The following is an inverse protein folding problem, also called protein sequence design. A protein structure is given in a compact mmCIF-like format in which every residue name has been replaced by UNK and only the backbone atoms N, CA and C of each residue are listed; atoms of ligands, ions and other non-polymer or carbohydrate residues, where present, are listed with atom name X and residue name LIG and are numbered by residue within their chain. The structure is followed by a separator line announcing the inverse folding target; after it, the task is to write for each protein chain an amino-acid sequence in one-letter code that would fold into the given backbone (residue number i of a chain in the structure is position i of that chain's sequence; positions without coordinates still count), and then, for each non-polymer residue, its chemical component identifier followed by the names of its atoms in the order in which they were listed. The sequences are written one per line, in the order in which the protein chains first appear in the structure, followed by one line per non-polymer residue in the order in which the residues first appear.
data_IF_911038831878
#
_entry.id   IF_911038831878
#
_cell.length_a   1.000
_cell.length_b   1.000
_cell.length_c   1.000
_cell.angle_alpha   90.00
_cell.angle_beta   90.00
_cell.angle_gamma   90.00
#
_symmetry.space_group_name_H-M   'P 1'
#
loop_
_entity.id
_entity.type
_entity.pdbx_description
1 polymer ?
#
# COMPACT_ATOMS: atom_id res chain seq x y z
N UNK A 1 11.94 1.27 8.21
CA UNK A 1 11.20 1.34 7.29
C UNK A 1 11.68 0.79 6.13
N UNK A 2 11.49 0.39 5.12
CA UNK A 2 11.34 -0.35 4.04
C UNK A 2 11.47 0.22 2.52
N UNK A 3 10.80 1.41 2.47
CA UNK A 3 10.73 2.34 1.73
C UNK A 3 11.33 3.46 2.04
N UNK A 4 11.83 4.35 0.78
CA UNK A 4 12.35 5.49 0.88
C UNK A 4 11.32 6.48 1.45
N UNK A 5 11.96 7.65 1.52
CA UNK A 5 11.54 8.73 2.24
C UNK A 5 10.22 9.69 1.48
N UNK A 6 9.09 9.66 2.25
CA UNK A 6 8.17 10.13 1.53
C UNK A 6 6.68 9.47 0.93
N UNK A 7 7.23 7.54 1.24
CA UNK A 7 5.95 6.49 1.30
C UNK A 7 5.15 6.59 2.43
N UNK A 8 4.11 6.07 2.18
CA UNK A 8 3.06 6.24 3.57
C UNK A 8 3.65 5.55 4.90
N UNK A 9 3.96 4.53 4.57
CA UNK A 9 4.45 4.07 5.93
C UNK A 9 5.52 4.64 6.74
N UNK A 10 6.48 5.16 6.26
CA UNK A 10 7.35 6.34 6.54
C UNK A 10 6.69 7.47 7.26
N UNK A 11 5.68 7.68 6.21
CA UNK A 11 5.12 9.48 7.36
C UNK A 11 4.25 9.04 8.14
N UNK A 12 3.38 7.83 7.76
CA UNK A 12 2.55 7.75 9.71
C UNK A 12 3.65 6.90 10.78
N UNK A 13 4.56 6.04 10.33
CA UNK A 13 5.46 6.03 11.48
C UNK A 13 6.10 6.75 12.06
N UNK A 14 6.60 8.28 11.10
CA UNK A 14 7.10 9.42 12.12
C UNK A 14 6.16 10.02 12.76
N UNK A 15 4.89 9.99 11.97
CA UNK A 15 3.97 10.83 12.96
C UNK A 15 3.96 10.01 14.52
N UNK A 16 3.30 8.63 14.42
CA UNK A 16 3.60 7.80 15.67
C UNK A 16 4.72 8.33 16.53
N UNK A 17 6.22 8.13 16.24
CA UNK A 17 6.84 8.24 16.64
C UNK A 17 7.67 9.80 17.76
N UNK A 18 6.84 10.77 16.83
CA UNK A 18 6.95 11.88 17.05
C UNK A 18 5.58 12.19 18.42
N UNK A 19 4.81 11.41 18.30
CA UNK A 19 3.65 11.56 19.44
C UNK A 19 4.22 10.48 20.46
N UNK A 20 4.98 9.53 20.36
CA UNK A 20 5.55 8.60 21.34
C UNK A 20 6.35 9.09 22.47
N UNK A 21 7.81 9.53 21.09
CA UNK A 21 8.81 10.47 22.00
C UNK A 21 8.26 11.71 22.69
N UNK A 22 7.33 11.92 22.48
CA UNK A 22 6.67 12.94 23.09
C UNK A 22 6.72 13.02 24.61
N UNK A 23 5.85 12.02 24.29
CA UNK A 23 4.45 11.34 25.60
C UNK A 23 5.49 10.17 26.47
N UNK A 24 6.15 9.63 25.98
CA UNK A 24 6.85 8.66 26.73
C UNK A 24 8.41 8.97 26.84
N UNK A 25 8.88 8.72 28.09
CA UNK A 25 9.98 9.58 28.50
C UNK A 25 11.15 7.81 28.60
N UNK A 26 10.37 7.01 28.56
CA UNK A 26 11.17 5.27 28.32
C UNK A 26 11.80 5.10 27.09
N UNK A 27 11.31 5.23 26.15
CA UNK A 27 11.70 4.89 24.79
C UNK A 27 11.54 6.40 23.95
N UNK A 28 12.88 6.12 23.37
CA UNK A 28 12.61 7.18 21.79
C UNK A 28 12.83 7.06 20.50
N UNK A 29 11.85 6.36 19.86
CA UNK A 29 12.20 5.99 18.38
C UNK A 29 13.08 6.47 17.16
N UNK A 30 14.31 6.56 16.54
CA UNK A 30 14.84 6.72 15.64
C UNK A 30 14.85 5.97 14.65
N UNK A 31 13.86 7.04 13.46
CA UNK A 31 13.59 6.25 12.04
C UNK A 31 14.36 6.44 11.21
N UNK A 32 14.81 5.29 10.47
CA UNK A 32 16.00 4.54 9.58
C UNK A 32 15.10 4.45 8.35
N UNK A 33 15.36 4.61 7.02
CA UNK A 33 14.93 3.82 5.69
C UNK A 33 16.03 3.21 5.04
N UNK A 34 15.62 2.01 4.65
CA UNK A 34 16.75 1.22 4.53
C UNK A 34 15.27 0.40 3.26
N UNK A 35 15.40 1.29 1.70
CA UNK A 35 14.60 1.19 0.60
C UNK A 35 15.25 -0.26 -0.33
N UNK A 36 14.83 -0.47 -0.97
CA UNK A 36 14.99 -1.43 -1.96
C UNK A 36 13.93 -2.93 -2.10
N UNK A 37 13.57 -3.32 -3.18
CA UNK A 37 13.39 -4.35 -3.81
C UNK A 37 12.16 -4.80 -2.91
N UNK A 38 10.85 -3.65 -3.11
CA UNK A 38 9.71 -3.48 -2.24
C UNK A 38 9.50 -4.09 -0.77
N UNK A 39 10.70 -3.45 -0.17
CA UNK A 39 11.06 -3.83 1.40
C UNK A 39 11.55 -4.93 1.67
N UNK A 40 12.11 -5.99 0.38
CA UNK A 40 13.07 -7.09 0.98
C UNK A 40 14.13 -6.62 1.44
N UNK A 41 14.69 -5.81 1.28
CA UNK A 41 15.91 -5.28 2.19
C UNK A 41 15.99 -5.55 3.20
N UNK A 42 15.09 -4.24 3.64
CA UNK A 42 15.07 -3.87 5.27
C UNK A 42 14.20 -5.29 5.71
N UNK A 43 13.52 -5.84 5.31
CA UNK A 43 12.78 -7.22 5.99
C UNK A 43 14.15 -8.64 6.21
N UNK A 44 14.96 -8.31 4.90
CA UNK A 44 16.43 -8.93 5.18
C UNK A 44 17.38 -8.99 6.27
N UNK A 45 17.36 -7.48 6.61
CA UNK A 45 18.03 -7.29 7.46
C UNK A 45 17.34 -7.66 9.27
N UNK A 46 16.03 -7.30 8.66
CA UNK A 46 15.28 -7.11 10.09
C UNK A 46 15.33 -9.21 10.90
N UNK A 47 15.87 -9.88 9.79
CA UNK A 47 15.60 -11.35 9.83
C UNK A 47 16.69 -11.28 10.86
N UNK A 48 18.06 -10.30 10.41
CA UNK A 48 19.18 -10.73 11.49
C UNK A 48 19.33 -9.95 12.61
N UNK A 49 18.56 -9.06 12.85
CA UNK A 49 18.74 -8.55 14.29
C UNK A 49 18.44 -9.17 15.51
N UNK A 50 18.42 -8.83 16.31
CA UNK A 50 18.11 -9.26 18.01
C UNK A 50 16.76 -8.90 18.16
N UNK A 51 15.91 -10.12 18.58
CA UNK A 51 14.62 -9.70 19.14
C UNK A 51 14.17 -9.39 20.43
N UNK A 52 15.31 -8.44 20.67
CA UNK A 52 15.41 -7.75 22.11
C UNK A 52 14.26 -6.19 22.32
N UNK A 53 13.51 -6.41 21.46
CA UNK A 53 13.09 -5.09 21.28
C UNK A 53 13.14 -3.53 20.62
N UNK A 54 14.41 -3.59 20.55
CA UNK A 54 14.97 -2.38 20.20
C UNK A 54 14.77 -2.25 18.75
N UNK A 55 14.68 -3.04 17.94
CA UNK A 55 14.15 -2.75 16.43
C UNK A 55 13.05 -3.06 16.08
N UNK A 56 12.04 -2.38 15.62
CA UNK A 56 10.83 -2.31 14.81
C UNK A 56 11.05 -1.69 13.43
N UNK A 57 9.98 -2.66 12.53
CA UNK A 57 9.66 -2.41 11.05
C UNK A 57 8.37 -2.49 10.74
N UNK A 58 8.39 -0.86 9.99
CA UNK A 58 7.18 -0.73 9.42
C UNK A 58 7.29 -1.28 7.76
N UNK A 59 6.05 -1.91 7.30
CA UNK A 59 6.06 -2.89 5.91
C UNK A 59 4.77 -2.34 5.40
N UNK A 60 4.66 -2.95 3.80
CA UNK A 60 3.29 -2.93 3.43
C UNK A 60 2.55 -4.47 3.31
N UNK A 61 1.47 -4.63 3.72
CA UNK A 61 0.81 -5.52 3.99
C UNK A 61 0.74 -6.42 2.85
N UNK A 62 0.20 -5.75 1.39
CA UNK A 62 0.16 -6.70 0.09
C UNK A 62 1.56 -7.06 -0.21
N UNK A 63 2.79 -6.13 -0.05
CA UNK A 63 4.27 -6.96 -0.03
C UNK A 63 4.88 -7.75 0.69
N UNK A 64 4.12 -7.46 1.57
CA UNK A 64 5.07 -8.67 3.08
C UNK A 64 4.07 -9.81 2.79
N UNK A 65 2.87 -9.81 2.60
CA UNK A 65 2.43 -11.16 2.78
C UNK A 65 1.96 -11.97 1.27
N UNK A 66 2.27 -11.07 0.33
CA UNK A 66 1.81 -11.92 -0.55
C UNK A 66 2.77 -11.67 -1.93
N UNK A 67 2.34 -10.43 -2.92
CA UNK A 67 3.72 -10.26 -3.48
C UNK A 67 5.16 -10.53 -3.87
N UNK A 68 5.40 -10.45 -2.84
CA UNK A 68 7.25 -11.01 -2.47
C UNK A 68 7.69 -11.72 -2.51
N UNK A 69 6.61 -13.07 -2.22
CA UNK A 69 6.50 -14.34 -2.47
C UNK A 69 6.60 -14.86 -3.82
N UNK A 70 5.95 -13.97 -4.59
CA UNK A 70 6.25 -14.28 -6.32
C UNK A 70 7.66 -13.55 -6.77
N UNK A 71 7.21 -12.33 -6.66
CA UNK A 71 7.85 -11.43 -7.40
C UNK A 71 9.44 -10.44 -6.89
N UNK A 72 9.68 -11.29 -5.46
CA UNK A 72 11.15 -10.96 -5.16
C UNK A 72 11.53 -12.39 -4.91
N UNK A 73 11.45 -13.97 -5.08
CA UNK A 73 11.44 -14.68 -4.59
C UNK A 73 12.85 -15.15 -4.84
N UNK A 74 13.77 -14.55 -5.14
CA UNK A 74 15.20 -14.65 -5.76
C UNK A 74 16.41 -14.15 -4.60
N UNK A 75 15.66 -13.18 -4.06
CA UNK A 75 16.34 -12.42 -3.13
C UNK A 75 15.70 -12.16 -1.49
N UNK A 76 14.30 -12.69 -1.54
CA UNK A 76 14.12 -13.08 -0.07
C UNK A 76 14.48 -13.95 0.64
N UNK A 77 14.63 -13.66 1.77
CA UNK A 77 14.97 -14.88 2.56
C UNK A 77 14.56 -15.28 3.87
N UNK A 78 12.90 -14.71 3.98
CA UNK A 78 12.02 -15.02 4.93
C UNK A 78 10.59 -15.77 4.39
N UNK A 79 10.27 -16.37 5.08
CA UNK A 79 8.37 -16.41 4.80
C UNK A 79 7.49 -15.24 5.27
N UNK A 80 6.38 -15.68 4.64
CA UNK A 80 5.41 -14.30 5.00
C UNK A 80 5.20 -14.21 6.57
N UNK A 81 5.03 -15.06 7.21
CA UNK A 81 4.99 -15.64 8.87
C UNK A 81 6.29 -15.03 9.77
N UNK A 82 7.42 -15.06 8.84
CA UNK A 82 8.70 -14.69 9.86
C UNK A 82 9.12 -14.13 10.97
N UNK A 83 8.06 -13.07 10.70
CA UNK A 83 8.14 -11.76 11.84
C UNK A 83 7.07 -11.72 12.95
N UNK A 84 7.38 -11.52 14.08
CA UNK A 84 5.62 -11.24 14.99
C UNK A 84 5.23 -9.69 14.19
N UNK A 85 3.94 -10.05 13.84
CA UNK A 85 3.23 -9.45 13.62
C UNK A 85 2.35 -7.97 14.76
N UNK A 86 2.73 -6.90 15.18
CA UNK A 86 2.12 -6.16 16.11
C UNK A 86 0.82 -5.48 15.99
N UNK A 87 0.94 -4.37 14.91
CA UNK A 87 -0.67 -4.05 14.59
C UNK A 87 -0.59 -3.04 13.17
N UNK A 88 -1.59 -2.81 12.51
CA UNK A 88 -1.87 -1.60 11.33
C UNK A 88 -1.76 -0.42 12.60
N UNK A 89 -0.53 0.62 11.36
CA UNK A 89 -0.66 1.86 12.14
C UNK A 89 -1.44 2.94 11.07
N UNK A 90 -2.14 2.40 9.55
CA UNK A 90 -2.63 2.86 8.82
C UNK A 90 -3.01 2.27 7.56
N UNK A 91 -4.30 2.77 6.78
CA UNK A 91 -3.95 1.87 5.30
C UNK A 91 -4.88 3.35 4.44
N UNK A 92 -4.98 3.49 3.23
CA UNK A 92 -5.02 4.28 2.62
C UNK A 92 -5.80 3.70 1.20
N UNK A 93 -7.16 3.84 0.46
CA UNK A 93 -7.93 3.35 -0.29
C UNK A 93 -6.82 3.60 -2.03
N UNK A 94 -6.62 2.81 -2.57
CA UNK A 94 -5.80 2.59 -3.62
C UNK A 94 -7.05 3.96 -4.92
N UNK A 95 -6.51 4.34 -5.13
CA UNK A 95 -6.83 5.43 -6.58
C UNK A 95 -6.51 5.15 -8.10
N UNK A 96 -7.04 4.76 -8.74
CA UNK A 96 -7.01 4.53 -10.32
C UNK A 96 -7.36 6.16 -10.54
N UNK A 97 -6.03 7.01 -11.06
CA UNK A 97 -5.79 8.01 -11.47
C UNK A 97 -5.76 8.40 -13.09
N UNK A 98 -5.95 9.13 -14.16
CA UNK A 98 -5.83 9.35 -15.56
C UNK A 98 -5.24 10.66 -15.45
N UNK A 99 -4.03 10.95 -16.25
CA UNK A 99 -3.78 12.60 -16.81
C UNK A 99 -5.30 13.19 -16.48
N UNK A 100 -4.94 14.43 -16.40
CA UNK A 100 -6.33 15.63 -16.77
C UNK A 100 -6.82 15.79 -18.06
N UNK A 101 -5.65 15.42 -18.73
CA UNK A 101 -6.58 15.80 -20.43
C UNK A 101 -7.11 14.19 -21.06
N UNK A 102 -6.78 13.39 -20.29
CA UNK A 102 -7.58 11.73 -20.67
C UNK A 102 -9.04 11.94 -21.06
N UNK A 103 -9.21 11.54 -22.13
CA UNK A 103 -10.99 10.99 -22.80
C UNK A 103 -11.45 10.61 -21.37
N UNK A 104 -10.94 9.39 -20.87
CA UNK A 104 -11.88 8.73 -19.43
C UNK A 104 -11.83 9.48 -18.35
N UNK A 105 -12.84 8.96 -18.08
CA UNK A 105 -13.78 9.90 -16.58
C UNK A 105 -14.43 9.17 -15.79
N UNK A 106 -14.64 7.68 -16.02
CA UNK A 106 -15.48 6.99 -15.24
C UNK A 106 -14.65 5.60 -15.17
N UNK A 107 -15.19 4.70 -14.91
CA UNK A 107 -14.48 3.07 -14.19
C UNK A 107 -15.26 2.45 -15.53
N UNK A 108 -16.45 2.64 -16.11
CA UNK A 108 -17.27 2.08 -17.47
C UNK A 108 -16.25 2.19 -18.72
N UNK A 109 -15.52 3.86 -18.95
CA UNK A 109 -15.12 4.00 -19.81
C UNK A 109 -13.47 3.45 -19.83
N UNK A 110 -13.23 3.40 -18.51
CA UNK A 110 -11.68 2.94 -18.04
C UNK A 110 -12.01 1.33 -18.85
N UNK A 111 -12.69 0.54 -18.60
CA UNK A 111 -12.72 -0.57 -18.90
C UNK A 111 -13.21 -0.99 -20.09
N UNK A 112 -14.04 0.15 -20.95
CA UNK A 112 -14.21 0.03 -22.54
C UNK A 112 -12.79 0.11 -23.08
N UNK A 113 -11.82 1.35 -22.47
CA UNK A 113 -10.65 1.43 -23.23
C UNK A 113 -9.87 0.13 -23.23
N UNK A 114 -9.73 -0.38 -21.77
CA UNK A 114 -8.95 -1.64 -21.76
C UNK A 114 -9.38 -3.10 -22.60
N UNK A 115 -10.70 -3.06 -23.18
CA UNK A 115 -10.85 -3.95 -24.21
C UNK A 115 -10.96 -3.55 -25.41
N UNK A 116 -10.98 -2.22 -26.05
CA UNK A 116 -11.12 -1.79 -27.01
C UNK A 116 -9.72 -1.30 -28.09
N UNK A 117 -8.97 -1.17 -26.99
CA UNK A 117 -7.55 -0.15 -27.44
C UNK A 117 -7.10 -0.76 -28.59
N UNK A 118 -6.60 -0.19 -29.68
CA UNK A 118 -5.48 -0.18 -30.51
C UNK A 118 -3.93 -0.03 -30.51
N UNK A 119 -3.73 0.54 -29.87
CA UNK A 119 -2.33 0.95 -29.14
C UNK A 119 -1.74 0.54 -27.92
N UNK A 120 -0.84 0.66 -27.53
CA UNK A 120 -0.19 0.54 -25.65
C UNK A 120 -0.74 1.85 -25.37
N UNK A 121 -1.28 0.84 -24.23
CA UNK A 121 -2.02 1.83 -22.90
C UNK A 121 -0.90 1.71 -21.94
N UNK A 122 -0.69 2.74 -20.93
CA UNK A 122 0.74 2.06 -20.01
C UNK A 122 -0.01 2.58 -18.24
N UNK A 123 0.23 1.73 -17.16
CA UNK A 123 -0.36 2.06 -16.26
C UNK A 123 0.76 2.24 -15.15
N UNK A 124 1.01 3.37 -14.30
CA UNK A 124 1.91 3.54 -13.34
C UNK A 124 1.70 3.32 -12.19
N UNK A 125 2.36 2.02 -11.69
CA UNK A 125 2.35 1.58 -10.44
C UNK A 125 3.53 1.80 -9.76
N UNK A 126 3.95 2.09 -8.64
CA UNK A 126 4.58 1.94 -7.58
C UNK A 126 5.07 0.80 -6.41
N UNK A 127 4.37 -0.08 -6.67
CA UNK A 127 4.51 -1.26 -5.32
C UNK A 127 3.98 -2.56 -5.99
N UNK A 128 4.26 -3.10 -5.35
CA UNK A 128 3.50 -4.73 -5.52
C UNK A 128 2.00 -4.88 -4.95
N UNK A 129 1.65 -3.94 -4.46
CA UNK A 129 0.00 -3.69 -3.99
C UNK A 129 -0.39 -2.71 -5.15
N UNK A 130 -0.10 -1.87 -6.06
CA UNK A 130 -0.66 -1.02 -7.18
C UNK A 130 -0.45 -2.35 -8.27
N UNK A 131 0.36 -3.17 -8.67
CA UNK A 131 0.56 -3.96 -9.47
C UNK A 131 -0.29 -5.02 -9.22
N UNK A 132 -0.64 -5.88 -8.17
CA UNK A 132 -1.98 -6.20 -8.04
C UNK A 132 -3.23 -5.87 -7.81
N UNK A 133 -3.47 -4.72 -8.07
CA UNK A 133 -4.68 -4.26 -8.23
C UNK A 133 -4.90 -3.84 -9.64
N UNK A 134 -3.95 -3.51 -10.60
CA UNK A 134 -3.58 -3.61 -11.85
C UNK A 134 -4.05 -5.07 -12.34
N UNK A 135 -3.75 -6.08 -11.99
CA UNK A 135 -3.92 -7.55 -12.66
C UNK A 135 -5.28 -7.91 -12.27
N UNK A 136 -6.13 -7.36 -10.92
CA UNK A 136 -6.89 -7.63 -10.55
C UNK A 136 -7.83 -6.75 -11.86
N UNK A 137 -8.13 -5.86 -11.64
CA UNK A 137 -8.78 -5.04 -12.56
C UNK A 137 -8.30 -5.54 -14.09
N UNK A 138 -7.27 -6.35 -15.08
CA UNK A 138 -7.42 -6.80 -15.98
C UNK A 138 -7.71 -8.27 -16.31
N UNK A 139 -7.64 -8.83 -14.98
CA UNK A 139 -8.59 -10.15 -15.06
C UNK A 139 -10.20 -9.96 -15.04
N UNK A 140 -10.91 -9.19 -14.22
CA UNK A 140 -12.55 -8.98 -13.99
C UNK A 140 -12.73 -8.22 -14.99
N UNK A 141 -12.24 -7.15 -16.03
CA UNK A 141 -12.59 -6.61 -17.18
C UNK A 141 -12.54 -7.32 -18.05
N UNK A 142 -11.30 -8.10 -18.16
CA UNK A 142 -10.80 -9.03 -19.75
C UNK A 142 -10.16 -8.12 -20.58
N UNK A 143 -9.57 -7.47 -19.89
CA UNK A 143 -8.33 -6.41 -20.52
C UNK A 143 -7.36 -6.82 -21.47
N UNK A 144 -7.44 -6.28 -22.88
CA UNK A 144 -6.17 -6.75 -23.72
C UNK A 144 -4.42 -6.96 -23.20
N UNK A 145 -4.41 -7.45 -22.64
CA UNK A 145 -2.95 -7.87 -21.83
C UNK A 145 -2.04 -7.27 -22.96
N UNK A 146 -2.28 -7.69 -24.64
CA UNK A 146 -1.21 -7.55 -25.41
C UNK A 146 -1.01 -5.99 -25.13
N UNK A 147 -2.05 -5.37 -25.15
CA UNK A 147 -1.51 -3.69 -25.30
C UNK A 147 -1.76 -2.95 -24.50
N UNK A 148 -2.28 -3.05 -22.52
CA UNK A 148 -2.10 -2.69 -21.89
C UNK A 148 -1.34 -3.61 -20.50
N UNK A 149 -0.01 -2.40 -20.27
CA UNK A 149 1.21 -2.88 -19.65
C UNK A 149 1.46 -1.81 -18.52
N UNK A 150 1.57 -2.72 -17.06
CA UNK A 150 1.91 -2.04 -16.33
C UNK A 150 3.42 -1.11 -16.45
N UNK A 151 3.76 -0.26 -16.07
CA UNK A 151 5.00 0.13 -15.49
C UNK A 151 5.41 0.37 -14.46
N UNK A 152 6.41 0.04 -13.84
CA UNK A 152 7.06 0.00 -12.28
C UNK A 152 7.61 1.07 -12.00
N UNK A 153 7.51 1.83 -11.22
CA UNK A 153 8.49 3.29 -10.45
C UNK A 153 8.95 2.57 -9.45
N UNK A 154 9.81 3.24 -9.04
CA UNK A 154 10.40 3.26 -7.69
C UNK A 154 9.80 4.06 -6.56
N UNK A 155 8.20 3.61 -6.36
CA UNK A 155 7.62 4.44 -5.90
C UNK A 155 6.19 5.54 -6.21
N UNK A 156 4.95 5.68 -5.41
CA UNK A 156 3.97 5.92 -5.59
C UNK A 156 4.04 7.20 -5.66
N UNK A 157 5.09 8.20 -5.24
CA UNK A 157 5.06 9.69 -6.18
C UNK A 157 5.81 9.61 -7.39
N UNK A 158 6.78 8.73 -7.62
CA UNK A 158 7.60 8.61 -8.98
C UNK A 158 6.38 8.44 -9.99
N UNK A 159 5.25 7.30 -9.47
CA UNK A 159 4.24 6.96 -10.46
C UNK A 159 3.42 7.96 -10.89
N UNK A 160 2.89 8.67 -9.81
CA UNK A 160 1.94 9.55 -10.12
C UNK A 160 2.76 10.82 -10.52
N UNK A 161 3.66 11.34 -10.64
CA UNK A 161 4.67 12.68 -11.35
C UNK A 161 4.30 11.93 -13.10
N UNK A 162 4.98 10.59 -13.24
CA UNK A 162 4.68 10.46 -14.78
C UNK A 162 2.91 10.28 -15.21
N UNK A 163 2.62 10.20 -14.22
CA UNK A 163 0.71 10.43 -15.16
C UNK A 163 0.89 11.95 -15.35
N UNK A 164 1.36 13.10 -13.97
CA UNK A 164 0.83 13.93 -14.06
C UNK A 164 1.54 15.04 -15.27
N UNK A 165 2.63 14.58 -15.31
CA UNK A 165 3.41 14.87 -17.02
C UNK A 165 3.21 14.75 -18.14
N UNK A 166 2.63 16.08 -18.62
CA UNK A 166 2.20 16.17 -20.40
C UNK A 166 3.06 15.60 -21.11
N UNK A 167 4.36 15.31 -20.96
CA UNK A 167 5.76 14.62 -21.60
C UNK A 167 5.96 13.40 -21.02
N UNK A 168 5.30 12.76 -20.06
CA UNK A 168 6.02 11.56 -19.41
C UNK A 168 5.73 9.73 -19.77
N UNK A 169 4.71 10.09 -20.78
CA UNK A 169 4.35 8.42 -21.40
C UNK A 169 3.61 7.31 -20.62
N UNK A 170 3.16 7.81 -19.39
CA UNK A 170 1.85 7.30 -18.85
C UNK A 170 0.48 7.93 -18.75
N UNK A 171 -0.30 7.15 -19.15
CA UNK A 171 -2.07 7.65 -19.07
C UNK A 171 -2.63 8.02 -18.15
N UNK A 172 -2.03 6.37 -17.25
CA UNK A 172 -3.20 6.04 -15.81
C UNK A 172 -2.16 5.48 -14.90
N UNK A 173 -2.40 5.74 -13.49
CA UNK A 173 -1.78 5.00 -12.74
C UNK A 173 -2.67 4.99 -11.21
N UNK A 174 -2.01 3.84 -10.54
CA UNK A 174 -2.51 3.45 -9.12
C UNK A 174 -1.67 3.62 -8.40
N UNK A 175 -2.31 4.05 -7.15
CA UNK A 175 -1.36 4.82 -6.68
C UNK A 175 -2.50 4.89 -4.77
N UNK A 176 -1.64 4.85 -3.91
CA UNK A 176 -2.57 5.57 -2.71
C UNK A 176 -3.39 7.06 -2.65
N UNK A 177 -4.75 7.03 -2.82
CA UNK A 177 -5.41 7.91 -2.96
C UNK A 177 -4.83 9.47 -1.88
N UNK A 178 -4.13 9.40 -0.94
CA UNK A 178 -3.31 9.92 0.32
C UNK A 178 -2.71 10.97 -0.33
N UNK A 179 -1.94 9.87 -1.07
CA UNK A 179 -0.57 10.47 -2.05
C UNK A 179 -0.83 11.31 -3.76
N UNK A 180 -2.48 10.63 -3.91
CA UNK A 180 -2.56 11.43 -5.30
C UNK A 180 -3.48 12.81 -5.04
N UNK A 181 -3.99 12.66 -3.71
CA UNK A 181 -5.01 13.71 -3.74
C UNK A 181 -4.25 15.23 -3.78
N UNK A 182 -3.27 15.34 -3.23
CA UNK A 182 -2.82 17.43 -3.74
C UNK A 182 -2.94 17.47 -5.15
N UNK A 183 -2.65 16.61 -6.04
CA UNK A 183 -2.50 16.20 -7.98
C UNK A 183 -3.90 16.87 -8.22
N UNK A 184 -4.57 15.60 -7.47
CA UNK A 184 -6.40 16.00 -7.67
C UNK A 184 -6.80 16.97 -7.39
N UNK A 185 -6.62 17.55 -6.05
CA UNK A 185 -7.41 18.72 -5.98
C UNK A 185 -6.53 20.00 -7.29
N UNK A 186 -5.42 19.90 -7.29
CA UNK A 186 -4.54 20.67 -8.36
C UNK A 186 -5.16 20.85 -10.10
N UNK A 187 -6.19 19.74 -10.02
CA UNK A 187 -6.22 19.63 -11.48
C UNK A 187 -4.77 18.96 -12.50
N UNK A 188 -4.48 18.20 -12.36
CA UNK A 188 -3.08 17.75 -12.73
C UNK A 188 -3.14 16.39 -13.02
N UNK A 189 -4.11 15.76 -11.93
CA UNK A 189 -4.67 14.26 -12.70
C UNK A 189 -6.36 13.85 -12.14
N UNK A 190 -6.66 13.53 -12.72
CA UNK A 190 -8.03 13.52 -12.77
C UNK A 190 -8.66 11.88 -11.75
N UNK A 191 -9.69 11.19 -10.42
CA UNK A 191 -9.85 10.11 -9.87
C UNK A 191 -10.50 9.83 -10.98
N UNK A 192 -10.22 8.26 -11.49
CA UNK A 192 -11.43 6.96 -12.09
C UNK A 192 -12.24 6.36 -10.97
N UNK A 193 -11.90 5.86 -10.21
CA UNK A 193 -12.52 5.18 -8.94
C UNK A 193 -11.50 4.71 -8.17
N UNK A 194 -11.94 4.09 -7.04
CA UNK A 194 -11.53 4.17 -5.71
C UNK A 194 -11.56 2.57 -5.10
N UNK A 195 -10.48 2.00 -4.34
CA UNK A 195 -11.01 0.35 -3.97
C UNK A 195 -11.48 0.73 -2.76
N UNK A 196 -11.85 -0.29 -2.60
CA UNK A 196 -12.76 -0.58 -0.99
C UNK A 196 -14.39 -0.85 -1.47
N UNK A 197 -14.67 -0.76 0.16
CA UNK A 197 -16.18 -1.15 -0.26
C UNK A 197 -17.19 0.06 0.27
N UNK A 198 -16.29 1.43 0.51
CA UNK A 198 -17.01 2.64 1.04
C UNK A 198 -16.59 3.50 0.18
N UNK A 199 -17.10 4.81 -0.22
CA UNK A 199 -16.91 5.88 -0.58
C UNK A 199 -16.03 6.76 0.60
N UNK A 200 -15.32 7.25 -0.06
CA UNK A 200 -14.23 8.33 0.87
C UNK A 200 -15.14 9.85 1.51
N UNK A 201 -15.25 10.37 2.09
CA UNK A 201 -16.14 11.19 2.75
C UNK A 201 -15.79 12.69 2.33
N UNK A 202 -14.43 12.61 1.65
CA UNK A 202 -13.87 13.79 1.28
C UNK A 202 -13.56 13.74 -0.45
N UNK A 203 -14.12 12.65 -0.79
CA UNK A 203 -14.50 12.72 -2.12
C UNK A 203 -15.48 11.68 -2.94
N UNK A 204 -16.86 12.32 -2.39
CA UNK A 204 -17.81 11.58 -2.26
C UNK A 204 -18.55 11.49 -3.73
N UNK A 205 -18.28 12.05 -4.82
CA UNK A 205 -17.66 11.91 -6.44
C UNK A 205 -17.55 10.90 -6.72
N UNK A 206 -16.16 9.94 -6.44
CA UNK A 206 -15.11 9.36 -6.89
C UNK A 206 -16.15 8.06 -6.92
N UNK A 207 -16.21 7.50 -7.99
CA UNK A 207 -16.80 6.32 -8.03
C UNK A 207 -16.01 5.12 -7.31
N UNK A 208 -16.76 4.18 -7.00
CA UNK A 208 -15.89 2.47 -6.18
C UNK A 208 -15.47 2.10 -7.59
N UNK A 209 -14.77 1.05 -7.47
CA UNK A 209 -13.77 0.28 -8.33
C UNK A 209 -14.56 -1.29 -8.60
N UNK A 210 -15.26 -1.04 -7.25
CA UNK A 210 -16.12 -2.43 -7.39
C UNK A 210 -17.20 -2.74 -8.27
N UNK A 211 -17.33 -1.79 -8.98
CA UNK A 211 -18.79 -1.93 -9.91
C UNK A 211 -18.10 -2.49 -10.91
N UNK A 212 -16.85 -2.26 -11.26
CA UNK A 212 -16.39 -2.81 -12.71
C UNK A 212 -15.32 -4.14 -12.18
N UNK A 213 -14.71 -4.44 -10.66
CA UNK A 213 -14.05 -5.40 -9.93
C UNK A 213 -14.77 -5.42 -9.20
N UNK A 214 -15.50 -6.59 -8.95
CA UNK A 214 -16.03 -7.05 -7.60
C UNK A 214 -15.19 -7.65 -6.92
N UNK A 215 -15.10 -8.00 -5.69
CA UNK A 215 -14.02 -8.11 -4.68
C UNK A 215 -12.91 -7.53 -4.41
N UNK A 216 -12.36 -6.12 -5.53
CA UNK A 216 -11.16 -5.32 -5.28
C UNK A 216 -11.38 -4.77 -4.08
N UNK A 217 -10.61 -5.22 -2.81
CA UNK A 217 -10.86 -4.87 -1.41
C UNK A 217 -8.92 -4.42 -1.13
N UNK A 218 -7.97 -3.91 -2.20
CA UNK A 218 -6.52 -3.54 -2.12
C UNK A 218 -6.77 -2.35 -1.23
N UNK A 219 -5.83 -2.19 -0.55
CA UNK A 219 -5.33 -0.65 0.04
C UNK A 219 -3.92 -0.67 0.07
N UNK A 220 -3.30 0.31 0.13
CA UNK A 220 -1.38 0.54 0.69
C UNK A 220 -2.24 0.89 2.50
N UNK A 221 -1.78 -0.42 2.73
CA UNK A 221 -1.86 -0.90 4.23
C UNK A 221 -0.38 -0.92 4.67
N UNK A 222 0.03 -0.31 6.03
CA UNK A 222 0.85 -0.50 6.66
C UNK A 222 1.25 -0.89 8.13
N UNK A 223 2.02 -1.98 8.76
CA UNK A 223 1.80 -3.11 9.72
C UNK A 223 3.21 -2.30 10.24
N UNK A 224 3.35 -2.62 11.73
CA UNK A 224 4.04 -2.67 12.45
C UNK A 224 4.95 -4.50 12.64
N UNK A 225 6.07 -4.72 12.56
CA UNK A 225 6.55 -6.17 13.01
C UNK A 225 7.53 -6.17 13.49
N UNK A 226 7.93 -6.90 14.42
CA UNK A 226 9.40 -6.96 15.81
C UNK A 226 10.05 -8.37 14.73
N UNK A 227 10.98 -8.60 15.14
CA UNK A 227 12.23 -9.96 14.56
C UNK A 227 11.28 -11.01 15.02
N UNK A 228 11.60 -11.80 14.14
CA UNK A 228 11.39 -13.30 14.25
C UNK A 228 12.04 -14.12 15.77
N UNK A 229 10.91 -14.30 16.64
CA UNK A 229 11.24 -15.18 18.15
C UNK A 229 11.35 -14.06 18.84
N UNK A 230 10.87 -12.37 18.94
CA UNK A 230 10.49 -11.84 19.79
C UNK A 230 9.79 -12.13 20.61
N UNK A 231 9.82 -12.43 22.19
CA UNK A 231 8.66 -12.75 23.32
C UNK A 231 7.75 -12.46 22.95
N UNK A 232 6.45 -12.34 22.91
CA UNK A 232 4.87 -12.06 23.08
C UNK A 232 4.74 -10.89 23.98
N UNK A 233 5.49 -10.67 25.25
CA UNK A 233 5.63 -9.36 26.18
C UNK A 233 5.70 -8.60 25.39
N UNK A 234 6.72 -8.27 24.23
CA UNK A 234 7.17 -7.35 23.57
C UNK A 234 6.77 -7.21 22.84
N UNK A 235 5.92 -8.16 22.09
CA UNK A 235 5.05 -7.91 20.98
C UNK A 235 3.73 -6.96 21.72
N UNK A 236 3.02 -7.64 22.66
CA UNK A 236 1.82 -6.79 23.10
C UNK A 236 2.14 -5.45 23.61
N UNK A 237 3.59 -5.44 24.32
CA UNK A 237 3.74 -3.96 24.89
C UNK A 237 3.47 -3.14 23.30
N UNK A 238 4.15 -3.54 22.12
CA UNK A 238 4.68 -2.70 21.65
C UNK A 238 3.02 -2.38 20.53
N UNK A 239 1.97 -3.30 20.42
CA UNK A 239 0.44 -3.35 20.34
C UNK A 239 -0.04 -2.10 20.95
N UNK A 240 -0.14 -2.54 22.78
CA UNK A 240 -0.59 -1.15 23.29
C UNK A 240 -0.10 -0.07 23.10
N UNK A 241 1.42 -0.05 23.01
CA UNK A 241 1.82 1.66 22.94
C UNK A 241 1.42 2.15 21.57
N UNK A 242 1.33 1.84 20.38
CA UNK A 242 0.99 2.15 19.72
C UNK A 242 -0.27 2.09 19.44
N UNK A 243 -1.94 1.45 20.15
CA UNK A 243 -2.63 1.76 20.06
C UNK A 243 -2.87 2.67 20.78
N UNK A 244 -2.49 3.21 21.93
CA UNK A 244 -2.79 4.28 22.35
C UNK A 244 -2.41 5.45 21.74
N UNK A 245 -1.33 5.55 20.81
CA UNK A 245 -0.91 6.44 20.13
C UNK A 245 -1.65 6.92 19.07
N UNK A 246 -2.12 5.61 18.28
CA UNK A 246 -3.18 5.62 17.32
C UNK A 246 -4.44 6.03 17.72
N UNK A 247 -5.22 6.27 18.77
CA UNK A 247 -6.11 6.17 19.57
C UNK A 247 -6.17 8.23 19.86
N UNK A 248 -4.90 8.49 20.00
CA UNK A 248 -4.77 10.19 20.33
C UNK A 248 -5.63 11.21 19.26
N UNK A 249 -6.36 12.18 19.62
CA UNK A 249 -6.69 13.13 19.12
C UNK A 249 -5.58 13.80 17.92
N UNK A 250 -4.94 13.91 18.23
CA UNK A 250 -3.74 14.27 17.12
C UNK A 250 -3.22 13.33 16.05
N UNK A 251 -3.25 12.42 16.33
CA UNK A 251 -3.05 11.11 14.89
C UNK A 251 -5.07 10.68 14.63
N UNK A 252 -5.74 11.08 15.36
CA UNK A 252 -6.83 10.57 14.60
C UNK A 252 -6.74 12.14 13.45
N UNK A 253 -6.86 13.11 13.48
CA UNK A 253 -7.02 14.40 13.31
C UNK A 253 -6.00 13.94 11.84
N UNK A 254 -4.63 13.47 11.93
CA UNK A 254 -3.96 13.16 11.16
C UNK A 254 -4.36 12.59 9.77
N UNK A 255 -5.10 10.30 10.82
CA UNK A 255 -5.29 10.39 9.45
C UNK A 255 -6.48 10.68 8.85
N UNK A 256 -7.25 11.50 9.83
CA UNK A 256 -8.29 12.14 8.75
C UNK A 256 -8.25 12.82 7.33
N UNK A 257 -6.97 13.91 8.07
CA UNK A 257 -6.77 15.29 6.91
C UNK A 257 -5.66 14.32 5.70
N UNK A 258 -4.88 12.92 5.70
CA UNK A 258 -4.56 12.10 4.93
C UNK A 258 -5.36 11.09 4.29
N UNK A 259 -6.42 10.64 4.49
CA UNK A 259 -7.52 9.66 4.21
C UNK A 259 -6.89 8.44 4.56
N UNK A 260 -6.64 8.37 5.63
CA UNK A 260 -5.62 7.39 6.25
C UNK A 260 -6.89 6.41 7.30
N UNK A 261 -7.08 5.44 7.23
CA UNK A 261 -7.98 4.83 8.47
C UNK A 261 -7.33 3.57 9.35
N UNK A 262 -7.72 3.28 10.57
CA UNK A 262 -7.54 1.09 10.72
C UNK A 262 -8.93 1.03 10.96
N UNK A 263 -8.74 -0.27 10.72
CA UNK A 263 -9.57 -1.08 10.98
C UNK A 263 -9.47 -1.80 12.81
N UNK A 264 -10.51 -1.44 13.68
CA UNK A 264 -10.25 -1.98 15.12
C UNK A 264 -9.56 -3.79 15.32
N UNK A 265 -10.28 -4.86 14.33
CA UNK A 265 -9.47 -5.43 14.50
C UNK A 265 -8.23 -5.79 14.16
N UNK A 266 -7.77 -4.88 13.49
CA UNK A 266 -5.87 -4.91 13.13
C UNK A 266 -5.04 -3.98 13.79
N UNK A 267 -5.75 -3.45 15.09
CA UNK A 267 -5.33 -2.85 16.48
C UNK A 267 -4.78 -3.99 16.89
N UNK A 268 -4.20 -5.21 17.41
CA UNK A 268 -3.92 -6.32 17.90
C UNK A 268 -3.06 -7.31 16.87
N UNK A 269 -1.96 -7.99 17.45
CA UNK A 269 -1.28 -8.91 16.82
C UNK A 269 -1.95 -10.18 16.27
N UNK A 270 -3.12 -10.41 16.58
CA UNK A 270 -3.82 -11.57 16.06
C UNK A 270 -4.75 -11.51 15.32
N UNK A 271 -5.65 -10.65 15.28
CA UNK A 271 -5.92 -9.82 14.69
C UNK A 271 -5.66 -9.52 13.02
N UNK A 272 -4.20 -8.82 12.79
CA UNK A 272 -3.61 -8.71 12.05
C UNK A 272 -3.05 -10.08 10.97
N UNK A 273 -2.10 -11.00 11.99
CA UNK A 273 -2.28 -12.35 11.33
C UNK A 273 -3.62 -13.20 10.54
N UNK A 274 -5.01 -12.79 11.18
CA UNK A 274 -6.01 -13.35 10.70
C UNK A 274 -6.05 -12.76 9.39
N UNK A 275 -5.76 -10.99 9.33
CA UNK A 275 -5.89 -10.31 8.53
C UNK A 275 -4.73 -10.72 7.14
N UNK A 276 -3.65 -10.81 7.61
CA UNK A 276 -2.65 -11.18 6.52
C UNK A 276 -3.02 -12.99 5.33
N UNK A 277 -3.79 -14.11 6.71
CA UNK A 277 -4.54 -14.92 5.50
C UNK A 277 -5.67 -14.61 5.10
N UNK A 278 -5.68 -13.75 5.40
CA UNK A 278 -7.44 -13.79 4.21
C UNK A 278 -6.45 -13.20 2.64
N UNK A 279 -5.90 -12.17 3.20
CA UNK A 279 -5.31 -11.66 2.32
C UNK A 279 -4.48 -12.57 0.94
N UNK A 280 -3.69 -13.75 1.79
CA UNK A 280 -3.01 -14.31 1.18
C UNK A 280 -4.03 -15.34 0.23
N UNK A 281 -5.06 -15.97 0.81
CA UNK A 281 -6.22 -16.92 0.12
C UNK A 281 -6.71 -16.26 -1.28
N UNK A 282 -7.11 -14.94 -0.85
CA UNK A 282 -7.40 -14.20 -1.66
C UNK A 282 -6.77 -13.90 -3.08
N UNK A 283 -5.50 -13.40 -2.58
CA UNK A 283 -4.86 -12.86 -3.94
C UNK A 283 -3.37 -13.29 -4.44
N UNK A 284 -2.88 -14.81 -3.32
CA UNK A 284 -2.19 -15.46 -3.33
C UNK A 284 -1.98 -16.07 -5.46
N UNK A 285 -3.57 -16.99 -5.16
CA UNK A 285 -3.73 -17.67 -6.26
C UNK A 285 -3.49 -16.26 -8.11
N UNK A 286 -4.33 -15.10 -7.65
CA UNK A 286 -3.72 -14.27 -8.61
C UNK A 286 -2.40 -13.93 -9.03
N UNK A 287 -1.59 -14.02 -7.72
CA UNK A 287 -0.56 -13.60 -8.07
C UNK A 287 0.37 -14.65 -9.25
N UNK A 288 0.31 -15.63 -8.80
CA UNK A 288 1.22 -17.00 -9.16
C UNK A 288 1.06 -17.02 -10.36
N UNK A 289 -0.97 -16.47 -11.15
CA UNK A 289 -0.76 -16.61 -12.89
C UNK A 289 -0.35 -15.51 -13.42
N UNK A 290 0.02 -14.65 -12.63
CA UNK A 290 1.57 -13.24 -13.26
C UNK A 290 2.74 -13.69 -13.37
N UNK A 291 3.37 -13.38 -15.14
CA UNK A 291 4.41 -13.87 -15.09
C UNK A 291 5.21 -12.22 -14.44
N UNK A 292 6.56 -12.88 -13.59
CA UNK A 292 7.12 -12.03 -13.24
C UNK A 292 7.79 -11.22 -14.18
N UNK A 293 7.97 -11.34 -15.01
CA UNK A 293 8.67 -11.11 -16.04
C UNK A 293 7.71 -10.33 -17.27
N UNK A 294 6.87 -10.13 -17.37
CA UNK A 294 5.44 -9.57 -18.00
C UNK A 294 5.32 -8.54 -17.13
#
# INVERSE_FOLDING_TARGET
IGNAPGAGNEIAFRKLSQIINRTNKKITFVVENRAGGDSVIAMNHLMTVLPDGHTIAAFNHMSQYVTQDIWQRDIKRYEYNSFEDVLTIGKSPLVLVAISTSAVNTPDEFVTLLRTTNHPVFVAVGSGAHRITFEYLMMKTSGNRSLVKPILFNGPAQALNSVASTAGGTEFGIMPLAIARPLIEAGKVKPIGITGDRKVAQMPNVPLLRKIAPGINVFAAWNLVLPPKTDRVIVDYYADLFARAINTAEYQEWMDQNLVFVESRELDPDGLRQHAQELRRTFLPLANQINPNE
#
